data_IF_838098252842
#
_entry.id   IF_838098252842
#
_cell.length_a   1.000
_cell.length_b   1.000
_cell.length_c   1.000
_cell.angle_alpha   90.00
_cell.angle_beta   90.00
_cell.angle_gamma   90.00
#
_symmetry.space_group_name_H-M   'P 1'
#
loop_
_entity.id
_entity.type
_entity.pdbx_description
1 polymer ?
#
# COMPACT_ATOMS: atom_id res chain seq x y z
N UNK A 1 23.38 18.20 -35.63
CA UNK A 1 23.60 17.30 -34.35
C UNK A 1 23.45 17.83 -33.70
N UNK A 2 22.56 16.84 -32.55
CA UNK A 2 21.90 16.83 -31.03
C UNK A 2 23.62 17.22 -30.46
N UNK A 3 23.10 18.28 -29.34
CA UNK A 3 24.08 18.77 -28.41
C UNK A 3 24.40 18.24 -26.88
N UNK A 4 25.05 18.03 -26.13
CA UNK A 4 24.54 17.61 -25.13
C UNK A 4 23.96 18.24 -24.21
N UNK A 5 23.61 19.30 -24.02
CA UNK A 5 22.74 20.19 -23.67
C UNK A 5 21.09 19.69 -24.08
N UNK A 6 21.28 19.28 -24.83
CA UNK A 6 19.38 18.34 -25.71
C UNK A 6 19.78 17.28 -24.79
N UNK A 7 20.54 16.16 -25.39
CA UNK A 7 20.11 15.07 -24.18
C UNK A 7 20.02 15.75 -22.53
N UNK A 8 20.55 16.37 -21.94
CA UNK A 8 20.53 16.93 -20.53
C UNK A 8 18.82 16.93 -20.71
N UNK A 9 17.81 17.78 -21.73
CA UNK A 9 16.70 18.95 -21.58
C UNK A 9 15.64 17.27 -21.59
N UNK A 10 16.50 16.15 -22.65
CA UNK A 10 15.51 15.60 -22.93
C UNK A 10 15.61 14.60 -22.04
N UNK A 11 16.71 14.08 -21.06
CA UNK A 11 16.24 13.08 -19.49
C UNK A 11 15.53 13.82 -18.72
N UNK A 12 15.62 15.32 -18.43
CA UNK A 12 14.82 16.21 -17.69
C UNK A 12 13.25 16.11 -17.99
N UNK A 13 13.08 15.88 -19.21
CA UNK A 13 11.51 15.60 -19.56
C UNK A 13 10.81 14.57 -19.00
N UNK A 14 12.35 13.39 -19.39
CA UNK A 14 11.43 12.08 -19.20
C UNK A 14 11.62 11.91 -17.75
N UNK A 15 12.69 12.27 -16.79
CA UNK A 15 12.15 12.34 -15.52
C UNK A 15 10.35 13.19 -15.06
N UNK A 16 10.65 14.19 -15.67
CA UNK A 16 9.06 14.80 -15.54
C UNK A 16 7.78 14.01 -15.37
N UNK A 17 8.52 13.46 -16.65
CA UNK A 17 6.90 11.85 -16.86
C UNK A 17 6.86 11.11 -16.21
N UNK A 18 8.25 10.15 -15.98
CA UNK A 18 7.84 9.18 -15.14
C UNK A 18 7.29 9.60 -13.48
N UNK A 19 7.68 10.72 -12.90
CA UNK A 19 7.42 11.50 -11.92
C UNK A 19 5.77 11.90 -12.07
N UNK A 20 5.27 12.01 -13.08
CA UNK A 20 3.75 12.26 -13.25
C UNK A 20 3.37 10.89 -13.20
N UNK A 21 3.56 9.77 -13.94
CA UNK A 21 3.06 8.19 -13.64
C UNK A 21 3.33 8.11 -12.53
N UNK A 22 4.04 8.16 -11.74
CA UNK A 22 4.18 8.10 -10.43
C UNK A 22 3.13 8.25 -9.69
N UNK A 23 3.03 9.64 -9.99
CA UNK A 23 1.88 10.29 -8.54
C UNK A 23 0.68 9.86 -9.52
N UNK A 24 0.03 9.52 -10.76
CA UNK A 24 -1.29 9.01 -10.76
C UNK A 24 -1.43 7.27 -10.13
N UNK A 25 0.00 6.62 -10.07
CA UNK A 25 0.20 5.27 -9.41
C UNK A 25 -0.30 5.68 -7.77
N UNK A 26 0.26 7.06 -7.26
CA UNK A 26 0.22 7.09 -5.72
C UNK A 26 -1.73 6.82 -5.44
N UNK A 27 -2.38 7.51 -6.26
CA UNK A 27 -3.57 7.85 -6.14
C UNK A 27 -4.41 6.33 -6.43
N UNK A 28 -4.28 5.62 -7.23
CA UNK A 28 -4.32 4.14 -7.13
C UNK A 28 -4.24 3.57 -5.86
N UNK A 29 -2.71 3.75 -5.95
CA UNK A 29 -2.60 2.91 -3.96
C UNK A 29 -3.47 3.59 -2.70
N UNK A 30 -3.60 4.77 -2.94
CA UNK A 30 -5.03 4.94 -2.27
C UNK A 30 -6.31 4.96 -2.32
N UNK A 31 -6.61 4.77 -3.36
CA UNK A 31 -8.03 4.49 -3.73
C UNK A 31 -8.00 2.82 -3.13
N UNK A 32 -6.82 1.87 -3.77
CA UNK A 32 -6.57 0.35 -3.26
C UNK A 32 -6.95 0.50 -2.02
N UNK A 33 -5.62 0.67 -1.19
CA UNK A 33 -5.97 1.32 0.38
C UNK A 33 -7.20 1.20 1.10
N UNK A 34 -8.13 2.18 0.57
CA UNK A 34 -9.38 2.11 1.05
C UNK A 34 -10.09 0.96 0.99
N UNK A 35 -10.30 0.86 -0.29
CA UNK A 35 -10.97 -0.62 -0.37
C UNK A 35 -10.84 -1.98 0.53
N UNK A 36 -9.53 -2.27 0.23
CA UNK A 36 -8.61 -3.17 1.54
C UNK A 36 -9.06 -2.68 3.22
N UNK A 37 -8.84 -1.86 3.23
CA UNK A 37 -10.02 -1.33 4.73
C UNK A 37 -11.53 -1.69 4.88
N UNK A 38 -11.79 -1.50 4.11
CA UNK A 38 -13.68 -1.74 3.63
C UNK A 38 -13.67 -3.60 3.25
N UNK A 39 -12.85 -4.18 2.80
CA UNK A 39 -12.87 -5.45 2.63
C UNK A 39 -12.79 -6.45 3.51
N UNK A 40 -11.52 -5.70 4.26
CA UNK A 40 -11.36 -5.71 5.76
C UNK A 40 -12.31 -6.34 6.64
N UNK A 41 -13.36 -5.14 6.92
CA UNK A 41 -14.25 -4.90 8.18
C UNK A 41 -15.43 -6.13 7.32
N UNK A 42 -15.85 -6.21 6.02
CA UNK A 42 -16.49 -7.09 5.47
C UNK A 42 -16.23 -8.55 6.28
N UNK A 43 -14.66 -8.70 6.41
CA UNK A 43 -14.77 -9.54 6.09
C UNK A 43 -14.64 -10.71 7.97
N UNK A 44 -14.31 -9.47 8.62
CA UNK A 44 -14.60 -9.59 10.18
C UNK A 44 -15.99 -9.82 10.89
N UNK A 45 -16.81 -8.87 9.86
CA UNK A 45 -18.41 -8.49 10.27
C UNK A 45 -19.23 -9.79 9.82
N UNK A 46 -18.45 -10.27 8.67
CA UNK A 46 -19.33 -11.67 7.80
C UNK A 46 -18.86 -13.06 8.59
N UNK A 47 -17.38 -13.16 9.16
CA UNK A 47 -17.02 -14.21 10.44
C UNK A 47 -18.05 -14.27 11.46
N UNK A 48 -18.52 -13.59 12.13
CA UNK A 48 -19.56 -13.55 12.92
C UNK A 48 -20.61 -13.57 12.43
N UNK A 49 -21.29 -12.85 11.86
CA UNK A 49 -22.71 -13.02 11.12
C UNK A 49 -22.70 -14.65 10.81
N UNK A 50 -21.56 -15.12 10.47
CA UNK A 50 -21.87 -16.39 9.76
C UNK A 50 -21.76 -17.69 10.72
N UNK A 51 -20.85 -17.74 11.94
CA UNK A 51 -20.24 -18.45 13.12
C UNK A 51 -21.45 -17.82 14.14
N UNK A 52 -22.73 -16.57 14.21
CA UNK A 52 -23.78 -16.97 14.80
C UNK A 52 -24.95 -17.23 14.60
N UNK A 53 -24.87 -17.55 12.69
CA UNK A 53 -26.51 -18.80 12.42
C UNK A 53 -27.08 -17.55 11.23
N UNK A 54 -26.37 -16.06 11.53
CA UNK A 54 -27.27 -14.69 11.20
C UNK A 54 -27.80 -13.92 12.08
N UNK A 55 -27.37 -14.34 13.13
CA UNK A 55 -28.34 -13.88 14.59
C UNK A 55 -27.10 -12.65 14.47
N UNK A 56 -26.02 -12.30 14.48
CA UNK A 56 -25.61 -11.19 15.23
C UNK A 56 -24.32 -10.33 13.37
N UNK A 57 -24.39 -9.26 13.60
CA UNK A 57 -23.24 -8.52 12.97
C UNK A 57 -24.05 -8.01 11.85
N UNK A 58 -25.37 -8.63 11.18
CA UNK A 58 -26.24 -8.47 9.99
C UNK A 58 -26.33 -7.19 9.55
N UNK A 59 -26.99 -6.12 10.49
CA UNK A 59 -26.59 -4.59 10.02
C UNK A 59 -25.55 -4.10 10.11
N UNK A 60 -24.36 -4.87 10.68
CA UNK A 60 -23.24 -4.32 10.81
C UNK A 60 -22.01 -4.59 9.47
N UNK A 61 -22.59 -6.13 8.71
CA UNK A 61 -21.61 -5.68 7.25
C UNK A 61 -23.03 -5.93 6.49
N UNK A 62 -24.05 -5.38 6.36
CA UNK A 62 -24.69 -4.54 5.22
C UNK A 62 -24.02 -3.13 5.15
N UNK A 63 -23.64 -2.53 6.28
CA UNK A 63 -23.23 -0.94 6.14
C UNK A 63 -21.66 -1.38 5.90
N UNK A 64 -21.29 -2.26 6.11
CA UNK A 64 -20.00 -2.69 5.68
C UNK A 64 -19.54 -2.87 4.52
N UNK A 65 -20.59 -3.24 3.80
CA UNK A 65 -20.79 -3.49 2.06
C UNK A 65 -21.19 -2.39 1.35
N UNK A 66 -22.12 -1.20 1.94
CA UNK A 66 -22.18 -0.32 1.52
C UNK A 66 -21.18 0.83 1.47
N UNK A 67 -20.39 0.64 2.45
CA UNK A 67 -19.00 1.65 2.60
C UNK A 67 -18.45 1.09 1.51
N UNK A 68 -17.77 0.21 1.40
CA UNK A 68 -17.05 -0.41 0.03
C UNK A 68 -17.33 -0.22 -1.06
N UNK A 69 -18.80 -0.20 -1.67
CA UNK A 69 -19.31 0.01 -2.89
C UNK A 69 -18.84 1.50 -3.34
N UNK A 70 -19.01 2.50 -2.87
CA UNK A 70 -17.75 3.99 -3.41
C UNK A 70 -16.72 3.50 -3.95
N UNK A 71 -15.51 2.77 -3.06
CA UNK A 71 -14.47 2.02 -3.08
C UNK A 71 -13.89 1.45 -4.37
N UNK A 72 -15.00 0.33 -4.35
CA UNK A 72 -15.00 -0.59 -5.89
C UNK A 72 -15.40 0.05 -6.82
N UNK A 73 -16.68 1.10 -6.89
CA UNK A 73 -16.60 1.63 -8.05
C UNK A 73 -15.79 2.70 -8.57
N UNK A 74 -14.68 3.31 -7.60
CA UNK A 74 -13.36 4.08 -7.81
C UNK A 74 -12.65 3.25 -8.52
N UNK A 75 -12.44 2.00 -8.12
CA UNK A 75 -11.11 1.58 -8.58
C UNK A 75 -11.49 0.69 -10.48
N UNK A 76 -12.40 0.46 -10.06
CA UNK A 76 -13.46 -0.21 -11.09
C UNK A 76 -13.46 1.05 -12.40
N UNK A 77 -13.57 2.24 -11.97
CA UNK A 77 -13.99 3.38 -13.14
C UNK A 77 -12.42 3.80 -13.55
N UNK A 78 -11.20 3.46 -12.48
CA UNK A 78 -10.34 4.06 -12.73
C UNK A 78 -9.24 2.44 -13.73
N UNK A 79 -9.66 1.13 -14.02
CA UNK A 79 -9.46 0.45 -14.42
C UNK A 79 -10.03 0.50 -15.92
N UNK A 80 -11.28 1.12 -16.15
CA UNK A 80 -11.76 1.10 -17.01
C UNK A 80 -10.81 2.82 -18.30
N UNK A 81 -10.07 3.50 -17.29
CA UNK A 81 -9.77 4.32 -17.90
C UNK A 81 -8.13 4.59 -18.46
N UNK A 82 -7.91 3.23 -17.99
CA UNK A 82 -6.53 2.76 -18.57
C UNK A 82 -6.73 1.81 -20.23
N UNK A 83 -5.76 2.92 -20.65
CA UNK A 83 -6.05 2.51 -22.35
C UNK A 83 -4.81 1.72 -22.78
N UNK A 84 -5.07 0.09 -23.01
CA UNK A 84 -5.00 -0.88 -23.55
C UNK A 84 -3.42 -0.90 -24.42
N UNK A 85 -3.58 0.61 -24.86
CA UNK A 85 -2.12 0.54 -25.72
C UNK A 85 -1.33 2.11 -25.43
N UNK A 86 -1.51 2.08 -24.28
CA UNK A 86 -1.02 3.55 -22.99
C UNK A 86 0.53 2.92 -22.62
N UNK A 87 1.50 3.87 -22.93
CA UNK A 87 3.01 3.66 -22.32
C UNK A 87 3.01 3.47 -20.52
N UNK A 88 2.32 2.28 -20.55
CA UNK A 88 2.30 1.98 -18.74
C UNK A 88 3.49 1.75 -18.25
N UNK A 89 4.26 2.42 -17.06
CA UNK A 89 5.33 2.09 -16.09
C UNK A 89 4.77 0.66 -15.40
N UNK A 90 5.38 -0.60 -15.91
CA UNK A 90 5.42 -1.66 -15.11
C UNK A 90 4.47 -2.74 -16.73
N UNK A 91 3.99 -1.90 -17.57
CA UNK A 91 3.58 -3.20 -18.71
C UNK A 91 2.46 -4.20 -18.40
N UNK A 92 3.23 -5.38 -18.71
CA UNK A 92 1.80 -6.89 -18.66
C UNK A 92 1.87 -6.62 -17.05
N UNK A 93 3.44 -6.51 -16.47
CA UNK A 93 3.12 -7.05 -14.78
C UNK A 93 1.79 -6.27 -14.65
N UNK A 94 1.68 -4.86 -14.47
CA UNK A 94 0.94 -4.38 -13.89
C UNK A 94 -0.47 -4.66 -14.53
N UNK A 95 -0.94 -4.52 -15.81
CA UNK A 95 -2.18 -4.68 -16.49
C UNK A 95 -2.87 -6.54 -15.69
N UNK A 96 -1.88 -7.57 -15.65
CA UNK A 96 -2.04 -8.87 -15.21
C UNK A 96 -2.55 -8.74 -13.82
N UNK A 97 -1.66 -7.68 -13.44
CA UNK A 97 -2.34 -7.64 -11.60
C UNK A 97 -4.26 -6.95 -11.55
N UNK A 98 -4.01 -5.81 -12.48
CA UNK A 98 -5.56 -5.13 -12.88
C UNK A 98 -6.39 -5.93 -13.43
N UNK A 99 -6.50 -7.15 -14.29
CA UNK A 99 -7.13 -8.29 -14.48
C UNK A 99 -7.45 -8.80 -13.42
N UNK A 100 -6.52 -9.63 -12.26
CA UNK A 100 -6.88 -10.70 -11.43
C UNK A 100 -7.85 -9.82 -10.36
N UNK A 101 -7.16 -8.53 -10.58
CA UNK A 101 -8.29 -7.51 -9.28
C UNK A 101 -9.52 -7.21 -9.57
N UNK A 102 -9.56 -7.10 -10.85
CA UNK A 102 -11.08 -6.85 -11.62
C UNK A 102 -11.80 -7.78 -11.19
N UNK A 103 -11.34 -9.21 -11.61
CA UNK A 103 -11.98 -10.67 -11.86
C UNK A 103 -12.56 -10.50 -10.39
N UNK A 104 -11.66 -10.30 -9.33
CA UNK A 104 -12.02 -10.87 -7.89
C UNK A 104 -13.11 -9.79 -7.75
N UNK A 105 -13.26 -8.21 -8.43
CA UNK A 105 -13.93 -7.30 -7.92
C UNK A 105 -15.63 -7.64 -8.10
N UNK A 106 -15.64 -8.10 -9.43
CA UNK A 106 -16.65 -8.86 -9.92
C UNK A 106 -17.14 -9.85 -9.40
N UNK A 107 -16.66 -11.05 -8.74
CA UNK A 107 -17.00 -12.00 -7.86
C UNK A 107 -18.08 -11.52 -7.24
N UNK A 108 -17.50 -9.87 -6.24
CA UNK A 108 -17.98 -9.74 -4.96
C UNK A 108 -19.63 -9.76 -4.69
N UNK A 109 -20.20 -8.89 -5.90
CA UNK A 109 -21.64 -9.29 -5.21
C UNK A 109 -22.02 -11.03 -5.08
N UNK A 110 -22.00 -11.68 -5.99
CA UNK A 110 -21.90 -13.48 -5.51
C UNK A 110 -21.53 -13.88 -4.52
N UNK A 111 -20.43 -13.60 -3.49
CA UNK A 111 -20.15 -13.83 -2.74
C UNK A 111 -20.74 -13.50 -1.45
N UNK A 112 -21.37 -12.04 -2.01
CA UNK A 112 -22.25 -10.78 -0.42
C UNK A 112 -23.63 -11.78 -0.83
N UNK A 113 -24.19 -12.31 -1.81
CA UNK A 113 -25.06 -12.99 -1.60
C UNK A 113 -25.86 -14.41 -1.08
N UNK A 114 -24.24 -15.33 -1.57
CA UNK A 114 -24.12 -15.97 -0.26
C UNK A 114 -23.91 -16.16 0.62
N UNK A 115 -23.35 -14.89 1.02
CA UNK A 115 -22.70 -14.62 3.04
C UNK A 115 -23.96 -14.29 3.36
N UNK A 116 -25.65 -13.45 2.61
CA UNK A 116 -26.72 -13.32 3.11
C UNK A 116 -27.51 -14.69 3.03
N UNK A 117 -27.54 -15.55 2.11
CA UNK A 117 -28.06 -16.44 2.36
C UNK A 117 -27.38 -17.46 3.00
N UNK A 118 -26.37 -17.33 3.79
CA UNK A 118 -25.78 -18.80 4.63
C UNK A 118 -25.17 -20.13 3.98
N UNK A 119 -24.65 -19.81 3.05
CA UNK A 119 -24.42 -20.92 2.10
C UNK A 119 -22.63 -21.17 2.04
N UNK A 120 -22.40 -20.35 2.60
CA UNK A 120 -20.88 -20.54 2.88
C UNK A 120 -20.42 -21.02 3.98
N UNK A 121 -19.76 -21.67 4.65
CA UNK A 121 -19.15 -21.53 5.95
C UNK A 121 -17.98 -20.28 5.88
N UNK A 122 -17.53 -19.78 7.36
CA UNK A 122 -17.13 -18.62 8.12
C UNK A 122 -15.38 -18.96 7.19
N UNK A 123 -15.08 -20.00 7.04
CA UNK A 123 -13.69 -20.40 6.72
C UNK A 123 -13.71 -19.95 4.75
N UNK A 124 -14.65 -21.06 4.18
CA UNK A 124 -14.71 -19.97 2.51
C UNK A 124 -15.27 -18.84 2.75
N UNK A 125 -15.66 -18.00 3.11
CA UNK A 125 -15.99 -16.33 3.36
C UNK A 125 -14.38 -15.87 3.63
N UNK A 126 -13.52 -16.43 4.73
CA UNK A 126 -12.59 -15.99 5.24
C UNK A 126 -11.73 -16.28 4.24
N UNK A 127 -11.49 -17.27 3.51
CA UNK A 127 -10.91 -17.39 2.13
C UNK A 127 -10.76 -16.46 1.41
N UNK A 128 -12.16 -16.06 0.43
CA UNK A 128 -12.63 -15.64 -0.59
C UNK A 128 -12.13 -14.09 -0.43
N UNK A 129 -12.55 -13.47 0.94
CA UNK A 129 -12.04 -11.75 1.10
C UNK A 129 -10.37 -11.76 1.05
N UNK A 130 -9.72 -12.49 1.48
CA UNK A 130 -8.62 -12.67 1.82
C UNK A 130 -7.81 -12.87 0.67
N UNK A 131 -8.25 -13.89 -0.38
CA UNK A 131 -7.74 -14.00 -1.71
C UNK A 131 -8.09 -12.68 -2.56
N UNK A 132 -8.87 -11.58 -2.72
CA UNK A 132 -9.39 -10.28 -2.84
C UNK A 132 -8.36 -9.66 -2.59
N UNK A 133 -7.98 -9.62 -1.07
CA UNK A 133 -7.01 -8.53 -0.55
C UNK A 133 -6.02 -8.36 -0.96
N UNK A 134 -5.11 -9.99 -1.28
CA UNK A 134 -3.94 -10.40 -1.56
C UNK A 134 -3.47 -9.49 -2.96
N UNK A 135 -4.91 -9.81 -3.54
CA UNK A 135 -4.81 -9.57 -4.86
C UNK A 135 -4.37 -7.84 -5.15
N UNK A 136 -5.44 -7.00 -4.39
CA UNK A 136 -4.96 -5.85 -3.99
C UNK A 136 -3.87 -5.62 -3.54
N UNK A 137 -3.57 -6.17 -2.64
CA UNK A 137 -2.11 -5.60 -1.77
C UNK A 137 -0.70 -5.89 -3.06
N UNK A 138 -0.97 -6.95 -4.26
CA UNK A 138 -0.35 -7.39 -4.98
C UNK A 138 0.21 -6.38 -5.95
N UNK A 139 -1.44 -5.72 -6.21
CA UNK A 139 -1.31 -4.51 -7.15
C UNK A 139 -0.65 -3.28 -6.66
N UNK A 140 -0.61 -3.24 -5.46
CA UNK A 140 0.47 -1.97 -4.85
C UNK A 140 2.22 -2.36 -4.95
N UNK A 141 2.02 -3.66 -4.81
CA UNK A 141 3.54 -4.09 -4.63
C UNK A 141 3.88 -4.04 -6.23
N UNK A 142 3.32 -3.87 -7.22
CA UNK A 142 3.54 -3.58 -8.29
C UNK A 142 3.87 -2.32 -8.56
N UNK A 143 3.22 -1.69 -8.18
CA UNK A 143 3.54 0.15 -8.51
C UNK A 143 4.68 0.28 -7.33
N UNK A 144 4.82 0.43 -6.52
CA UNK A 144 5.68 0.37 -5.66
C UNK A 144 7.41 -0.35 -6.27
N UNK A 145 7.42 -1.18 -7.23
CA UNK A 145 8.78 -1.99 -7.97
C UNK A 145 8.82 -1.33 -8.84
N UNK A 146 8.32 -0.51 -9.29
CA UNK A 146 8.44 0.13 -10.94
C UNK A 146 8.82 1.91 -10.21
N UNK A 147 8.40 2.32 -8.87
CA UNK A 147 9.26 3.77 -8.80
C UNK A 147 10.74 3.96 -8.88
N UNK A 148 11.05 4.65 -9.53
CA UNK A 148 12.51 5.27 -10.40
C UNK A 148 12.92 6.06 -8.76
N UNK A 149 12.23 6.81 -8.49
CA UNK A 149 13.02 8.02 -7.61
C UNK A 149 13.13 7.39 -6.29
N UNK A 150 13.80 7.29 -5.70
CA UNK A 150 14.49 6.75 -4.19
C UNK A 150 13.78 7.45 -2.88
N UNK A 151 13.14 8.51 -3.13
CA UNK A 151 12.09 9.01 -1.84
C UNK A 151 10.77 8.85 -1.88
N UNK A 152 10.52 8.90 -3.20
CA UNK A 152 9.05 7.66 -3.29
C UNK A 152 9.03 6.28 -3.14
N UNK A 153 10.23 5.67 -3.82
CA UNK A 153 10.49 4.39 -3.16
C UNK A 153 10.38 4.22 -2.34
N UNK A 154 10.98 4.59 -1.26
CA UNK A 154 11.29 4.55 0.05
C UNK A 154 9.71 4.40 1.00
N UNK A 155 9.03 5.88 0.22
CA UNK A 155 7.78 5.87 1.00
C UNK A 155 6.67 4.39 1.03
N UNK A 156 7.09 4.38 -0.89
CA UNK A 156 6.05 3.25 -0.81
C UNK A 156 6.32 1.82 -0.39
N UNK A 157 7.71 1.64 -0.07
CA UNK A 157 7.84 0.33 0.80
C UNK A 157 7.11 0.46 2.21
N UNK A 158 7.26 1.49 2.90
CA UNK A 158 6.76 1.95 4.58
C UNK A 158 5.44 1.61 4.75
N UNK A 159 4.31 2.30 3.22
CA UNK A 159 3.08 2.19 3.04
C UNK A 159 2.66 0.79 2.64
N UNK A 160 3.31 -0.03 1.83
CA UNK A 160 3.24 -1.43 1.02
C UNK A 160 3.49 -2.14 2.83
N UNK A 161 4.38 -2.19 3.79
CA UNK A 161 4.59 -2.69 4.97
C UNK A 161 3.24 -2.53 5.91
N UNK A 162 3.26 -1.33 6.24
CA UNK A 162 1.71 -1.00 7.10
C UNK A 162 0.77 -1.58 6.82
N UNK A 163 0.18 -1.60 5.32
CA UNK A 163 -0.69 -2.20 5.13
C UNK A 163 -0.81 -3.54 4.81
N UNK A 164 0.44 -4.31 4.48
CA UNK A 164 0.93 -5.42 4.97
C UNK A 164 0.24 -6.12 6.60
N UNK A 165 0.73 -5.14 7.38
CA UNK A 165 0.88 -5.69 8.38
C UNK A 165 -0.51 -5.60 9.33
N UNK A 166 -1.24 -4.56 8.90
CA UNK A 166 -2.92 -3.98 8.60
C UNK A 166 -3.40 -5.38 7.95
N UNK A 167 -3.20 -6.07 7.21
CA UNK A 167 -3.86 -7.15 6.36
C UNK A 167 -3.50 -8.45 7.13
N UNK A 168 -2.26 -8.64 7.89
CA UNK A 168 -2.21 -9.63 8.95
C UNK A 168 -2.74 -9.68 10.40
N UNK A 169 -3.19 -8.30 10.76
CA UNK A 169 -3.57 -7.98 11.63
C UNK A 169 -5.72 -8.52 11.74
N UNK A 170 -5.63 -8.28 10.22
CA UNK A 170 -7.40 -8.27 10.16
C UNK A 170 -7.72 -9.97 10.00
N UNK A 171 -6.53 -10.70 9.33
CA UNK A 171 -7.07 -12.17 9.84
C UNK A 171 -6.52 -12.68 10.69
N UNK A 172 -5.74 -12.10 11.78
CA UNK A 172 -5.59 -12.29 13.06
C UNK A 172 -7.30 -11.84 14.06
N UNK A 173 -7.82 -10.91 14.02
CA UNK A 173 -9.01 -10.43 14.25
C UNK A 173 -10.53 -11.49 13.93
N UNK A 174 -10.12 -11.66 12.42
CA UNK A 174 -11.15 -12.79 12.04
C UNK A 174 -10.98 -14.17 12.55
N UNK A 175 -10.18 -15.08 12.63
CA UNK A 175 -9.39 -15.88 12.71
C UNK A 175 -9.63 -16.22 14.44
N UNK A 176 -9.27 -14.93 15.85
CA UNK A 176 -9.52 -15.33 16.98
C UNK A 176 -10.62 -15.05 17.12
N UNK A 177 -11.86 -14.25 16.37
CA UNK A 177 -13.62 -13.95 16.31
C UNK A 177 -13.62 -15.50 16.19
N UNK A 178 -13.61 -16.38 15.27
CA UNK A 178 -14.26 -17.55 14.94
C UNK A 178 -13.75 -18.72 16.19
N UNK A 179 -12.55 -18.32 16.66
CA UNK A 179 -11.82 -19.16 17.37
C UNK A 179 -13.18 -19.41 18.95
N UNK A 180 -13.20 -18.09 19.65
CA UNK A 180 -13.60 -17.61 20.43
C UNK A 180 -15.15 -18.28 20.21
N UNK A 181 -16.01 -17.46 19.09
CA UNK A 181 -17.51 -17.64 19.26
C UNK A 181 -17.82 -19.09 18.84
N UNK A 182 -16.46 -19.95 18.41
CA UNK A 182 -16.50 -21.42 18.43
C UNK A 182 -16.44 -22.50 19.79
N UNK A 183 -15.96 -21.32 20.58
CA UNK A 183 -15.59 -22.06 21.97
C UNK A 183 -14.49 -22.66 22.12
N UNK A 184 -13.58 -22.80 21.20
CA UNK A 184 -12.13 -23.60 20.83
C UNK A 184 -11.08 -23.12 20.19
N UNK A 185 -9.90 -23.26 20.12
CA UNK A 185 -9.22 -22.81 19.43
C UNK A 185 -8.07 -24.13 19.38
N UNK A 186 -8.62 -25.25 18.34
CA UNK A 186 -7.12 -26.21 18.11
C UNK A 186 -5.73 -25.51 18.04
N UNK A 187 -4.73 -26.83 18.07
CA UNK A 187 -3.54 -26.19 18.09
C UNK A 187 -2.91 -25.74 16.59
N UNK A 188 -3.71 -26.05 15.23
CA UNK A 188 -3.75 -25.43 14.34
C UNK A 188 -4.16 -24.27 14.40
N UNK A 189 -5.11 -23.46 14.66
CA UNK A 189 -5.85 -22.52 15.19
C UNK A 189 -4.55 -21.21 15.78
N UNK A 190 -4.01 -22.24 17.24
CA UNK A 190 -3.19 -21.33 17.23
C UNK A 190 -2.32 -21.09 17.09
N UNK A 191 -1.57 -22.78 16.64
CA UNK A 191 -0.04 -21.95 15.51
C UNK A 191 -0.33 -20.75 14.09
N UNK A 192 -1.44 -20.95 13.80
CA UNK A 192 -2.33 -19.77 12.71
C UNK A 192 -2.05 -18.25 13.28
N UNK A 193 -2.91 -18.41 14.55
CA UNK A 193 -2.76 -16.96 15.24
C UNK A 193 -1.42 -16.52 15.74
N UNK A 194 -0.56 -17.43 16.07
CA UNK A 194 1.38 -16.86 16.30
C UNK A 194 1.55 -16.60 14.88
N UNK A 195 1.69 -17.46 14.28
CA UNK A 195 2.11 -16.96 12.50
C UNK A 195 2.07 -15.60 12.18
N UNK A 196 0.36 -15.08 12.05
CA UNK A 196 -0.06 -14.04 11.52
C UNK A 196 0.65 -12.81 12.41
N UNK A 197 0.76 -12.59 14.32
CA UNK A 197 1.43 -12.55 15.32
C UNK A 197 3.10 -11.79 14.61
N UNK A 198 3.45 -12.59 14.41
CA UNK A 198 4.94 -12.72 13.94
C UNK A 198 5.04 -12.04 12.66
N UNK A 199 4.38 -12.10 11.44
CA UNK A 199 4.02 -11.67 10.27
C UNK A 199 3.65 -9.99 10.36
N UNK A 200 3.12 -9.88 11.45
CA UNK A 200 2.47 -8.12 11.92
C UNK A 200 3.61 -7.47 11.91
N UNK A 201 4.22 -8.33 12.64
CA UNK A 201 6.05 -7.43 13.98
C UNK A 201 6.69 -7.31 12.84
N UNK A 202 7.02 -8.64 11.65
CA UNK A 202 7.82 -8.05 10.86
C UNK A 202 7.62 -7.08 9.82
N UNK A 203 6.32 -6.98 8.98
CA UNK A 203 5.89 -5.98 8.36
C UNK A 203 6.05 -4.43 9.41
N UNK A 204 5.24 -4.69 10.32
CA UNK A 204 6.07 -3.23 11.48
C UNK A 204 7.16 -2.83 11.40
N UNK A 205 8.35 -3.71 11.98
CA UNK A 205 9.38 -2.94 11.86
C UNK A 205 10.04 -2.83 10.83
N UNK A 206 9.67 -3.46 9.68
CA UNK A 206 10.28 -2.96 8.00
C UNK A 206 9.42 -1.54 7.70
N UNK A 207 7.94 -1.36 8.32
CA UNK A 207 7.46 0.08 8.30
C UNK A 207 8.40 0.90 8.85
N UNK A 208 8.47 0.72 10.12
CA UNK A 208 9.65 1.49 11.34
C UNK A 208 10.98 2.36 10.71
N UNK A 209 11.37 0.86 9.82
CA UNK A 209 12.94 1.18 9.47
C UNK A 209 12.80 1.86 8.06
N UNK A 210 11.91 2.13 7.48
CA UNK A 210 11.34 3.04 5.71
C UNK A 210 10.55 4.10 5.94
N UNK A 211 9.69 4.39 7.16
CA UNK A 211 8.83 5.78 7.31
C UNK A 211 9.71 6.92 7.44
N UNK A 212 9.33 8.50 7.25
CA UNK A 212 9.55 9.09 7.20
C UNK A 212 9.77 9.48 8.68
N UNK A 213 10.98 10.46 9.03
CA UNK A 213 11.63 10.31 10.68
C UNK A 213 10.13 11.39 11.54
N UNK A 214 9.66 12.27 10.69
CA UNK A 214 8.43 12.83 11.36
C UNK A 214 7.01 12.13 11.81
N UNK A 215 6.98 10.75 10.95
CA UNK A 215 6.16 9.93 11.59
C UNK A 215 6.22 8.95 12.45
N UNK A 216 7.24 8.50 12.88
CA UNK A 216 7.57 7.43 13.63
C UNK A 216 6.79 8.30 14.97
N UNK A 217 7.10 9.32 15.59
CA UNK A 217 6.56 10.04 16.71
C UNK A 217 5.36 9.63 17.02
N UNK A 218 4.29 10.19 15.89
CA UNK A 218 3.45 9.70 15.72
C UNK A 218 2.45 8.53 15.93
N UNK A 219 2.97 7.47 15.22
CA UNK A 219 2.86 6.06 15.33
C UNK A 219 2.94 5.78 16.51
N UNK A 220 4.23 5.98 17.37
CA UNK A 220 4.41 5.11 18.70
C UNK A 220 3.27 6.12 19.46
N UNK A 221 3.34 7.31 19.68
CA UNK A 221 1.90 8.24 20.36
C UNK A 221 0.51 7.36 20.17
N UNK A 222 0.36 6.88 19.34
CA UNK A 222 -0.83 6.11 18.43
C UNK A 222 -0.99 4.57 19.22
N UNK A 223 0.65 4.02 18.97
CA UNK A 223 0.66 2.51 19.92
C UNK A 223 0.60 2.26 21.24
N UNK A 224 1.00 3.55 21.82
CA UNK A 224 0.84 4.21 23.23
C UNK A 224 -0.74 4.14 24.03
N UNK A 225 -1.38 4.25 22.77
CA UNK A 225 -2.94 5.19 23.42
C UNK A 225 -4.02 3.25 22.69
N UNK A 226 -3.49 2.56 22.63
CA UNK A 226 -3.92 1.52 21.90
C UNK A 226 -4.08 0.43 23.33
N UNK A 227 -5.01 -0.55 23.64
CA UNK A 227 -5.50 -1.25 24.64
C UNK A 227 -4.37 -2.60 24.43
N UNK A 228 -2.89 -2.58 23.96
CA UNK A 228 -1.80 -3.53 23.41
C UNK A 228 -2.08 -4.20 24.88
N UNK A 229 -1.91 -4.30 26.17
CA UNK A 229 -1.74 -4.95 27.19
C UNK A 229 -3.24 -6.06 27.47
N UNK A 230 -4.47 -5.55 27.04
CA UNK A 230 -5.68 -6.32 26.98
C UNK A 230 -5.85 -7.55 25.92
N UNK A 231 -5.08 -6.72 24.49
CA UNK A 231 -5.39 -7.23 23.26
C UNK A 231 -4.10 -8.44 23.77
N UNK A 232 -3.41 -8.39 24.25
CA UNK A 232 -1.83 -9.45 24.36
C UNK A 232 -2.33 -10.51 25.72
N UNK A 233 -3.47 -10.10 26.49
CA UNK A 233 -3.71 -10.86 27.48
C UNK A 233 -5.29 -11.85 26.56
N UNK A 234 -5.84 -11.71 25.45
CA UNK A 234 -6.46 -12.26 24.81
C UNK A 234 -5.87 -13.13 24.40
N UNK A 235 -4.79 -12.81 23.70
CA UNK A 235 -3.83 -13.35 22.49
C UNK A 235 -3.58 -14.52 23.42
N UNK A 236 -2.86 -14.72 24.52
CA UNK A 236 -2.29 -15.74 25.75
C UNK A 236 -3.22 -16.65 25.75
N UNK A 237 -4.40 -15.95 25.97
CA UNK A 237 -5.83 -17.23 26.17
C UNK A 237 -6.16 -18.02 24.87
N UNK A 238 -6.78 -17.11 23.89
CA UNK A 238 -6.12 -18.08 22.48
C UNK A 238 -5.01 -19.24 22.23
N UNK A 239 -4.17 -19.00 22.81
CA UNK A 239 -2.23 -19.75 21.88
C UNK A 239 -2.61 -21.31 23.51
N UNK A 240 -3.14 -20.52 24.58
CA UNK A 240 -2.79 -21.67 25.88
C UNK A 240 -4.43 -22.33 26.19
N UNK A 241 -5.25 -21.83 26.36
CA UNK A 241 -6.56 -22.38 26.43
C UNK A 241 -6.92 -23.01 25.28
N UNK A 242 -7.15 -24.49 25.38
CA UNK A 242 -7.66 -25.48 24.18
C UNK A 242 -9.41 -25.58 23.79
N UNK A 243 -10.15 -25.39 24.79
CA UNK A 243 -11.53 -25.71 24.99
C UNK A 243 -12.04 -24.43 26.49
N UNK A 244 -13.53 -24.27 25.93
CA UNK A 244 -14.31 -23.20 26.51
C UNK A 244 -13.88 -21.96 26.90
N UNK A 245 -13.72 -21.70 26.28
CA UNK A 245 -13.73 -20.02 25.75
C UNK A 245 -15.36 -19.27 26.16
N UNK A 246 -15.31 -18.35 27.05
CA UNK A 246 -15.98 -17.57 27.17
C UNK A 246 -16.66 -16.67 25.87
N UNK A 247 -17.62 -16.78 25.32
CA UNK A 247 -18.34 -16.24 24.28
C UNK A 247 -18.41 -14.91 23.93
N UNK A 248 -18.74 -14.30 25.32
CA UNK A 248 -18.65 -12.83 25.52
C UNK A 248 -17.18 -12.42 25.46
N UNK A 249 -16.29 -12.94 25.20
CA UNK A 249 -14.72 -12.66 24.89
C UNK A 249 -14.48 -12.40 23.35
N UNK A 250 -15.62 -13.00 22.54
CA UNK A 250 -15.67 -12.47 21.28
C UNK A 250 -15.70 -11.43 20.50
N UNK A 251 -16.95 -10.38 21.40
CA UNK A 251 -16.75 -9.00 21.03
C UNK A 251 -15.95 -8.29 21.30
N UNK A 252 -15.46 -8.19 22.90
CA UNK A 252 -14.10 -7.81 23.13
C UNK A 252 -12.72 -7.99 22.22
N UNK A 253 -12.77 -9.42 21.90
CA UNK A 253 -12.04 -9.26 20.86
C UNK A 253 -12.01 -8.86 19.55
N UNK A 254 -12.84 -8.64 19.44
CA UNK A 254 -13.22 -7.66 17.98
C UNK A 254 -13.38 -7.03 18.29
N UNK A 255 -13.84 -6.00 19.14
CA UNK A 255 -13.59 -4.54 19.09
C UNK A 255 -12.50 -3.56 19.50
N UNK A 256 -11.41 -4.89 19.60
CA UNK A 256 -10.17 -3.92 20.53
C UNK A 256 -9.23 -4.40 19.91
N UNK A 257 -9.40 -5.31 18.21
CA UNK A 257 -8.69 -5.44 16.86
C UNK A 257 -9.19 -5.02 16.06
N UNK A 258 -10.36 -4.46 16.06
CA UNK A 258 -11.37 -3.07 15.35
C UNK A 258 -10.62 -1.73 15.48
N UNK A 259 -10.58 -1.63 16.39
CA UNK A 259 -10.08 0.07 17.09
C UNK A 259 -8.06 -0.33 16.49
N UNK A 260 -7.70 -1.25 17.09
CA UNK A 260 -6.06 -1.08 16.32
C UNK A 260 -6.01 -1.17 14.58
N UNK A 261 -7.23 -1.74 13.77
CA UNK A 261 -7.13 -1.75 12.44
C UNK A 261 -7.12 -0.56 12.15
N UNK A 262 -8.25 0.47 12.83
CA UNK A 262 -8.86 1.63 12.48
C UNK A 262 -7.83 2.94 12.50
N UNK A 263 -7.27 2.71 13.49
CA UNK A 263 -5.65 3.42 13.72
C UNK A 263 -4.84 3.26 13.37
N UNK A 264 -4.60 1.78 12.84
CA UNK A 264 -3.39 1.88 11.49
C UNK A 264 -3.97 2.29 10.24
N UNK A 265 -5.17 2.62 10.02
CA UNK A 265 -5.55 3.10 8.64
C UNK A 265 -5.44 4.56 8.43
N UNK A 266 -5.91 5.03 9.92
CA UNK A 266 -4.94 6.77 9.88
C UNK A 266 -4.03 6.97 9.66
N UNK A 267 -2.75 6.34 9.67
CA UNK A 267 -1.83 6.45 9.43
C UNK A 267 -1.10 6.07 8.02
N UNK A 268 -1.71 4.85 7.72
CA UNK A 268 -1.82 4.74 5.98
C UNK A 268 -2.53 5.91 5.49
N UNK A 269 -3.26 6.16 5.56
CA UNK A 269 -3.99 7.68 5.12
C UNK A 269 -3.26 8.99 4.94
N UNK A 270 -2.12 8.66 6.25
CA UNK A 270 -1.61 10.13 6.31
C UNK A 270 -0.22 9.58 5.63
N UNK A 271 0.20 8.95 5.39
CA UNK A 271 1.36 8.15 4.38
C UNK A 271 0.91 8.36 3.40
N UNK A 272 0.08 7.93 3.10
CA UNK A 272 -0.47 8.37 1.46
C UNK A 272 -0.72 9.93 1.22
N UNK A 273 -1.13 10.16 2.08
CA UNK A 273 -1.07 11.72 1.27
C UNK A 273 0.27 12.64 1.56
N UNK A 274 1.43 12.19 2.32
CA UNK A 274 2.63 12.53 2.23
C UNK A 274 3.13 11.84 1.19
N UNK A 275 3.29 11.06 0.48
CA UNK A 275 3.46 10.03 -0.59
C UNK A 275 3.40 11.35 -1.85
N UNK A 276 1.60 11.54 -2.17
CA UNK A 276 0.85 12.45 -3.44
C UNK A 276 1.85 14.30 -3.18
N UNK A 277 1.90 14.48 -1.93
CA UNK A 277 2.94 15.68 -1.83
C UNK A 277 4.20 15.61 -1.65
N UNK A 278 4.91 14.66 -1.71
CA UNK A 278 6.24 13.99 -2.22
C UNK A 278 6.35 13.84 -3.77
N UNK A 279 5.69 13.73 -4.22
CA UNK A 279 5.32 13.42 -5.40
C UNK A 279 5.20 14.87 -6.28
N UNK A 280 4.36 15.33 -5.99
CA UNK A 280 3.91 16.82 -6.45
C UNK A 280 4.93 17.89 -6.05
N UNK A 281 6.07 17.77 -5.05
CA UNK A 281 6.89 18.78 -4.97
C UNK A 281 7.85 18.41 -5.67
N UNK A 282 8.07 17.01 -5.73
CA UNK A 282 9.38 16.84 -7.24
C UNK A 282 9.25 16.85 -8.33
N UNK A 283 8.12 16.77 -8.92
CA UNK A 283 7.61 17.50 -10.15
C UNK A 283 7.91 18.78 -10.39
N UNK A 284 7.71 19.62 -9.32
CA UNK A 284 7.83 20.76 -9.37
C UNK A 284 9.21 21.68 -9.40
N UNK A 285 9.58 20.77 -8.69
CA UNK A 285 11.30 20.93 -8.51
C UNK A 285 11.80 20.78 -10.08
N UNK A 286 11.24 19.38 -10.55
CA UNK A 286 12.21 18.80 -11.82
C UNK A 286 11.66 19.74 -13.06
N UNK A 287 10.30 20.65 -13.00
CA UNK A 287 10.06 21.21 -13.93
C UNK A 287 10.87 22.67 -13.55
N UNK A 288 10.70 23.10 -12.66
CA UNK A 288 11.40 24.73 -12.26
C UNK A 288 13.27 24.31 -12.95
N UNK A 289 14.07 23.03 -12.49
CA UNK A 289 15.08 22.90 -13.18
C UNK A 289 15.30 22.65 -14.49
N UNK A 290 14.75 22.00 -15.36
CA UNK A 290 14.05 21.97 -16.80
C UNK A 290 14.24 23.71 -17.67
N UNK A 291 13.23 24.64 -16.61
CA UNK A 291 12.62 26.23 -16.96
C UNK A 291 14.33 26.85 -17.03
N UNK A 292 14.86 26.42 -16.00
CA UNK A 292 16.35 27.01 -15.73
C UNK A 292 17.20 26.64 -16.53
N UNK A 293 17.64 25.38 -17.16
CA UNK A 293 18.46 24.56 -18.00
C UNK A 293 18.31 25.50 -19.38
N UNK A 294 16.31 25.69 -19.86
CA UNK A 294 16.13 25.91 -21.26
C UNK A 294 16.96 27.56 -21.24
N UNK A 295 16.64 28.30 -19.77
CA UNK A 295 16.96 30.19 -19.69
C UNK A 295 18.82 30.11 -20.15
N UNK A 296 19.48 28.55 -19.89
CA UNK A 296 20.53 29.04 -19.99
C UNK A 296 21.33 29.72 -21.14
N UNK A 297 22.08 30.68 -21.67
CA UNK A 297 23.32 31.26 -22.74
C UNK A 297 23.58 29.94 -23.17
N UNK A 298 23.38 29.32 -24.63
CA UNK A 298 24.75 28.52 -25.20
C UNK A 298 25.32 29.15 -25.25
N UNK A 299 26.79 28.63 -24.39
CA UNK A 299 27.80 29.05 -24.79
C UNK A 299 28.08 28.88 -26.54
N UNK A 300 28.66 29.79 -26.83
CA UNK A 300 29.31 29.89 -28.39
C UNK A 300 30.27 28.60 -28.62
N UNK A 301 30.61 28.21 -29.38
CA UNK A 301 31.00 27.29 -29.73
C UNK A 301 32.47 27.06 -29.60
N UNK A 302 33.42 27.03 -28.65
CA UNK A 302 34.95 27.38 -28.66
C UNK A 302 35.35 26.57 -30.25
N UNK A 303 35.52 28.22 -30.97
CA UNK A 303 36.62 28.11 -32.37
C UNK A 303 37.88 27.59 -31.74
N UNK A 304 37.95 26.32 -31.90
CA UNK A 304 39.64 25.65 -32.38
C UNK A 304 40.07 26.77 -33.30
N UNK A 305 40.63 27.54 -33.09
CA UNK A 305 41.14 28.65 -34.29
C UNK A 305 43.14 27.61 -34.16
N UNK A 306 42.47 26.16 -35.10
CA UNK A 306 44.33 26.03 -35.37
C UNK A 306 45.11 26.67 -36.06
N UNK A 307 45.66 27.37 -35.38
CA UNK A 307 47.16 28.28 -36.14
C UNK A 307 48.04 27.25 -36.50
N UNK A 308 47.71 26.87 -38.02
CA UNK A 308 48.74 25.94 -38.65
C UNK A 308 49.89 27.63 -38.71
N UNK A 309 50.52 27.09 -37.71
CA UNK A 309 52.09 27.38 -38.00
C UNK A 309 53.08 27.27 -36.03
N UNK A 310 53.51 26.60 -35.69
CA UNK A 310 54.55 25.76 -35.36
C UNK A 310 54.93 27.04 -33.87
N UNK A 311 53.98 26.86 -33.06
CA UNK A 311 54.72 27.21 -31.69
C UNK A 311 53.60 26.25 -30.65
N UNK A 312 54.51 25.80 -29.39
CA UNK A 312 54.06 25.02 -27.96
C UNK A 312 53.03 25.85 -28.06
N UNK A 313 51.96 23.89 -27.56
CA UNK A 313 50.53 24.08 -26.90
C UNK A 313 50.84 24.92 -25.35
N UNK A 314 49.55 26.06 -25.66
CA UNK A 314 49.71 26.58 -23.76
C UNK A 314 48.62 25.54 -23.94
N UNK A 315 48.44 25.55 -22.58
CA UNK A 315 47.80 24.21 -21.35
C UNK A 315 46.55 24.90 -21.27
N UNK A 316 45.59 24.28 -22.03
CA UNK A 316 44.06 24.06 -21.33
C UNK A 316 43.48 24.43 -20.02
N UNK A 317 43.28 25.21 -19.58
CA UNK A 317 42.77 25.38 -18.30
C UNK A 317 41.84 23.93 -17.92
N UNK A 318 41.87 23.37 -17.12
CA UNK A 318 41.23 22.00 -16.30
C UNK A 318 39.95 22.06 -16.06
N UNK A 319 39.15 20.98 -16.78
CA UNK A 319 37.71 21.49 -16.50
C UNK A 319 37.52 20.54 -15.17
N UNK A 320 37.27 21.05 -14.06
CA UNK A 320 36.89 20.72 -12.91
C UNK A 320 35.57 19.61 -13.17
N UNK A 321 35.99 18.15 -12.35
CA UNK A 321 34.35 17.66 -12.60
C UNK A 321 33.46 18.07 -11.84
N UNK A 322 32.73 17.94 -11.98
CA UNK A 322 31.40 18.52 -11.66
C UNK A 322 30.96 17.28 -10.52
N UNK A 323 31.38 17.77 -8.97
CA UNK A 323 30.74 16.55 -8.26
C UNK A 323 29.69 16.52 -7.84
N UNK A 324 28.96 15.33 -7.69
CA UNK A 324 27.72 14.88 -7.63
C UNK A 324 27.74 14.90 -6.21
N UNK A 325 27.66 15.69 -5.40
CA UNK A 325 26.81 15.41 -4.33
C UNK A 325 26.21 14.71 -3.72
N UNK A 326 25.76 13.63 -2.80
CA UNK A 326 25.34 12.56 -2.34
C UNK A 326 23.95 12.89 -1.84
#
# INVERSE_FOLDING_TARGET
MKTARDFLLAARRCEIRDLEKLAQSCALVLAVGELVHGLQRERGSSQIFLVSGGQRFGPELEACIRDSLASEARLLAWADGLEADGDFTGGMRLLTRVAIVVEGLEGLPGLRETLRARRCSGADAMQQYTQRISALLALIFEVADVAADPEVSRQLVALFNLIQGKEFAGQERAAGAGALAAGRCGEQGAQRLLHLQEQQELCLQRFEAFCAADILPRWRALQARMPLAELERLRRTLATATEDFDPALTDLWFELCSRRLDQIHLVEAHLAEQLKQTCERRIATSRAELERQQAMPIAPPVRVIRSWRGQPAVMAPSIRPLVMAS
#
